data_IF_953302468037
#
_entry.id   IF_953302468037
#
_cell.length_a   1.000
_cell.length_b   1.000
_cell.length_c   1.000
_cell.angle_alpha   90.00
_cell.angle_beta   90.00
_cell.angle_gamma   90.00
#
_symmetry.space_group_name_H-M   'P 1'
#
loop_
_entity.id
_entity.type
_entity.pdbx_description
1 polymer ?
#
# COMPACT_ATOMS: atom_id res chain seq x y z
N UNK A 1 3.80 17.16 15.27
CA UNK A 1 3.46 18.71 15.27
C UNK A 1 5.02 19.00 14.58
N UNK A 2 5.81 18.36 14.78
CA UNK A 2 7.15 18.59 14.32
C UNK A 2 7.98 18.70 12.70
N UNK A 3 7.03 18.01 12.28
CA UNK A 3 7.42 17.48 11.12
C UNK A 3 7.34 18.57 9.32
N UNK A 4 6.27 19.53 9.96
CA UNK A 4 6.23 20.61 9.25
C UNK A 4 7.32 21.65 9.53
N UNK A 5 8.19 21.49 10.38
CA UNK A 5 9.41 22.56 10.26
C UNK A 5 10.64 22.13 9.55
N UNK A 6 10.62 20.76 8.95
CA UNK A 6 12.08 20.28 8.36
C UNK A 6 11.96 20.45 6.58
N UNK A 7 12.61 20.91 6.19
CA UNK A 7 12.53 21.46 4.67
C UNK A 7 12.69 20.01 4.30
N UNK A 8 12.63 19.78 2.99
CA UNK A 8 12.89 18.24 2.54
C UNK A 8 14.21 18.85 2.01
N UNK A 9 15.53 17.62 2.14
CA UNK A 9 16.47 17.45 1.75
C UNK A 9 17.03 18.58 0.31
N UNK A 10 17.48 19.74 0.36
CA UNK A 10 18.28 20.59 -0.64
C UNK A 10 17.45 21.26 -1.22
N UNK A 11 16.27 21.49 -0.49
CA UNK A 11 14.67 22.50 -0.88
C UNK A 11 14.54 23.38 0.52
N UNK A 12 13.44 24.27 0.03
CA UNK A 12 13.09 25.11 1.22
C UNK A 12 11.76 24.46 1.35
N UNK A 13 11.34 23.64 0.61
CA UNK A 13 9.91 22.93 0.64
C UNK A 13 9.68 22.07 2.08
N UNK A 14 8.27 21.72 2.04
CA UNK A 14 8.31 21.04 3.77
C UNK A 14 7.41 19.88 3.17
N UNK A 15 7.35 19.26 4.43
CA UNK A 15 6.36 18.09 3.78
C UNK A 15 4.78 17.98 4.01
N UNK A 16 4.56 18.27 2.75
CA UNK A 16 2.98 18.80 2.83
C UNK A 16 1.71 18.38 3.45
N UNK A 17 0.35 18.66 3.85
CA UNK A 17 -0.64 18.51 4.67
C UNK A 17 -1.26 17.08 3.32
N UNK A 18 -1.79 16.03 4.07
CA UNK A 18 -2.43 15.53 3.19
C UNK A 18 -3.82 15.90 2.48
N UNK A 19 -4.51 17.14 3.09
CA UNK A 19 -5.69 17.38 2.90
C UNK A 19 -5.21 18.65 1.38
N UNK A 20 -3.77 18.84 1.35
CA UNK A 20 -2.92 20.11 0.65
C UNK A 20 -2.88 18.99 -0.97
N UNK A 21 -2.11 17.74 -0.06
CA UNK A 21 -2.50 16.82 -1.96
C UNK A 21 -3.41 16.52 -1.95
N UNK A 22 -4.29 16.57 -1.63
CA UNK A 22 -5.84 15.49 -2.20
C UNK A 22 -6.36 17.04 -3.11
N UNK A 23 -6.25 18.11 -1.98
CA UNK A 23 -6.52 19.49 -2.87
C UNK A 23 -6.40 19.01 -4.46
N UNK A 24 -5.32 19.25 -4.66
CA UNK A 24 -4.21 18.89 -6.01
C UNK A 24 -4.85 18.15 -6.89
N UNK A 25 -5.19 17.02 -6.50
CA UNK A 25 -5.97 15.45 -7.40
C UNK A 25 -7.82 15.13 -7.29
N UNK A 26 -8.15 16.86 -6.64
CA UNK A 26 -9.51 16.89 -6.85
C UNK A 26 -9.59 17.34 -8.23
N UNK A 27 -11.04 16.70 -8.67
CA UNK A 27 -11.87 16.48 -9.92
C UNK A 27 -10.78 16.48 -11.29
N UNK A 28 -9.59 16.04 -11.08
CA UNK A 28 -8.73 15.71 -12.35
C UNK A 28 -8.89 14.67 -12.68
N UNK A 29 -9.76 13.50 -11.91
CA UNK A 29 -9.64 12.25 -12.54
C UNK A 29 -8.71 11.09 -12.02
N UNK A 30 -7.74 11.57 -11.90
CA UNK A 30 -6.59 10.95 -11.60
C UNK A 30 -6.66 9.50 -10.50
N UNK A 31 -6.44 8.73 -10.56
CA UNK A 31 -6.56 8.25 -9.20
C UNK A 31 -5.71 7.77 -8.90
N UNK A 32 -5.57 7.75 -7.09
CA UNK A 32 -4.75 7.63 -6.26
C UNK A 32 -4.43 6.51 -5.38
N UNK A 33 -3.21 5.65 -5.02
CA UNK A 33 -2.92 5.29 -4.11
C UNK A 33 -2.66 5.58 -2.68
N UNK A 34 -3.77 5.59 -1.90
CA UNK A 34 -3.06 6.23 -0.76
C UNK A 34 -2.79 4.81 0.71
N UNK A 35 -1.18 5.21 0.74
CA UNK A 35 -0.56 4.26 1.62
C UNK A 35 -0.65 4.43 3.11
N UNK A 36 -1.61 3.86 3.91
CA UNK A 36 -1.31 4.12 5.44
C UNK A 36 -0.33 3.65 6.34
N UNK A 37 0.32 3.98 6.81
CA UNK A 37 1.58 3.99 7.53
C UNK A 37 1.25 3.94 8.96
N UNK A 38 0.88 2.73 9.50
CA UNK A 38 0.63 2.86 11.06
C UNK A 38 1.87 2.75 11.85
N UNK A 39 2.11 3.19 13.28
CA UNK A 39 2.72 3.12 14.14
C UNK A 39 2.34 2.77 15.30
N UNK A 40 2.63 1.48 15.72
CA UNK A 40 2.48 1.25 16.85
C UNK A 40 1.00 0.43 17.29
N UNK A 41 0.31 0.92 17.92
CA UNK A 41 -1.15 0.82 18.20
C UNK A 41 -2.21 2.04 17.63
N UNK A 42 -1.86 2.65 16.82
CA UNK A 42 -2.25 3.97 16.31
C UNK A 42 -3.47 3.80 14.88
N UNK A 43 -3.14 2.01 14.55
CA UNK A 43 -4.00 1.65 13.44
C UNK A 43 -5.20 2.06 12.76
N UNK A 44 -5.89 2.30 13.73
CA UNK A 44 -7.28 2.25 13.61
C UNK A 44 -7.94 3.82 13.72
N UNK A 45 -6.97 4.52 14.87
CA UNK A 45 -7.37 6.23 14.49
C UNK A 45 -6.54 7.00 13.40
N UNK A 46 -5.49 6.73 12.87
CA UNK A 46 -4.94 6.71 11.74
C UNK A 46 -5.82 6.36 10.36
N UNK A 47 -6.00 4.80 10.47
CA UNK A 47 -6.99 4.91 9.31
C UNK A 47 -8.34 5.26 9.00
N UNK A 48 -9.06 6.13 10.07
CA UNK A 48 -10.51 6.43 10.16
C UNK A 48 -9.98 7.95 9.83
N UNK A 49 -8.96 8.87 10.26
CA UNK A 49 -8.63 10.26 9.80
C UNK A 49 -8.18 10.50 8.12
N UNK A 50 -7.64 8.88 7.62
CA UNK A 50 -7.19 8.93 6.70
C UNK A 50 -8.29 8.81 5.65
N UNK A 51 -9.55 7.94 6.33
CA UNK A 51 -10.67 7.88 5.38
C UNK A 51 -11.39 9.65 5.63
N UNK A 52 -11.32 9.93 6.42
CA UNK A 52 -12.63 11.20 7.12
C UNK A 52 -11.89 12.19 6.27
N UNK A 53 -10.14 12.38 6.18
CA UNK A 53 -9.80 13.16 5.16
C UNK A 53 -10.18 13.11 3.66
N UNK A 54 -9.97 11.66 3.02
CA UNK A 54 -10.49 11.86 1.86
C UNK A 54 -11.94 11.95 1.60
N UNK A 55 -13.19 11.78 2.30
CA UNK A 55 -14.01 12.18 2.17
C UNK A 55 -14.89 13.43 2.29
N UNK A 56 -13.36 14.26 1.79
CA UNK A 56 -14.10 15.59 2.10
C UNK A 56 -13.46 16.08 0.17
N UNK A 57 -13.18 15.54 0.09
CA UNK A 57 -12.45 15.70 -1.75
C UNK A 57 -13.52 14.55 -3.12
N UNK A 58 -13.49 14.96 -4.04
CA UNK A 58 -13.91 14.31 -5.14
C UNK A 58 -12.68 13.78 -6.17
N UNK A 59 -12.02 12.58 -5.34
CA UNK A 59 -10.83 11.76 -5.93
C UNK A 59 -11.32 10.55 -5.60
N UNK A 60 -11.22 9.97 -6.74
CA UNK A 60 -10.71 8.58 -7.10
C UNK A 60 -9.54 7.50 -6.29
N UNK A 61 -9.82 6.77 -5.78
CA UNK A 61 -8.85 6.10 -4.98
C UNK A 61 -8.89 4.48 -4.03
N UNK A 62 -7.86 4.10 -4.25
CA UNK A 62 -7.44 2.88 -3.32
C UNK A 62 -6.15 3.40 -2.18
N UNK A 63 -6.88 2.29 -1.36
CA UNK A 63 -6.09 2.32 -0.05
C UNK A 63 -5.34 1.19 0.46
N UNK A 64 -4.07 1.58 0.57
CA UNK A 64 -3.26 0.15 1.02
C UNK A 64 -2.19 -0.28 2.21
N UNK A 65 -1.65 -0.68 2.67
CA UNK A 65 -1.22 -0.79 4.03
C UNK A 65 -0.74 -1.78 4.24
N UNK A 66 1.19 -1.36 4.72
CA UNK A 66 1.49 -2.97 5.33
C UNK A 66 0.77 -3.44 6.38
N UNK A 67 0.29 -2.60 7.19
CA UNK A 67 -0.21 -3.60 8.38
C UNK A 67 -2.05 -4.06 8.02
N UNK A 68 -2.04 -5.52 7.92
CA UNK A 68 -2.87 -5.98 7.96
C UNK A 68 -4.50 -5.30 8.91
N UNK A 69 -4.11 -4.85 9.74
CA UNK A 69 -4.99 -4.23 10.74
C UNK A 69 -5.82 -3.03 10.08
N UNK A 70 -4.72 -2.23 9.48
CA UNK A 70 -5.59 -1.16 8.57
C UNK A 70 -6.68 -2.00 7.47
N UNK A 71 -6.18 -2.39 7.14
CA UNK A 71 -6.71 -3.67 5.87
C UNK A 71 -7.95 -4.02 6.60
N UNK A 72 -7.90 -5.17 7.52
CA UNK A 72 -8.90 -5.41 8.40
C UNK A 72 -10.30 -3.84 8.74
N UNK A 73 -9.43 -3.00 9.14
CA UNK A 73 -10.33 -1.56 9.72
C UNK A 73 -11.35 -1.27 8.37
N UNK A 74 -10.57 -1.04 7.31
CA UNK A 74 -10.96 -0.67 5.78
C UNK A 74 -12.46 -1.68 5.84
N UNK A 75 -12.04 -2.71 5.68
CA UNK A 75 -13.25 -4.20 5.35
C UNK A 75 -14.17 -3.87 6.02
N UNK A 76 -14.25 -3.48 7.72
CA UNK A 76 -15.27 -3.45 8.48
C UNK A 76 -16.10 -2.14 8.82
N UNK A 77 -15.08 -1.39 8.28
CA UNK A 77 -16.15 0.12 8.19
C UNK A 77 -16.36 0.77 7.06
N UNK A 78 -15.49 0.52 5.92
CA UNK A 78 -15.49 1.44 4.74
C UNK A 78 -15.51 -0.33 3.55
N UNK A 79 -16.10 -0.87 3.11
CA UNK A 79 -16.60 -2.39 2.39
C UNK A 79 -16.74 -1.59 1.02
N UNK A 80 -17.01 -0.66 0.84
CA UNK A 80 -16.69 0.17 -0.18
C UNK A 80 -15.37 0.42 -1.21
N UNK A 81 -14.81 0.88 -0.32
CA UNK A 81 -13.68 0.46 -0.42
C UNK A 81 -12.24 0.08 -0.71
N UNK A 82 -11.73 -0.17 -2.13
CA UNK A 82 -10.59 -0.77 -2.58
C UNK A 82 -9.45 -0.70 -2.28
N UNK A 83 -9.17 -2.12 -1.19
CA UNK A 83 -8.10 -1.80 -0.24
C UNK A 83 -6.96 -2.86 -0.52
N UNK A 84 -5.62 -3.09 -0.19
CA UNK A 84 -4.37 -3.39 -0.54
C UNK A 84 -4.26 -4.25 0.48
N UNK A 85 -3.07 -5.16 0.21
CA UNK A 85 -1.97 -5.56 1.59
C UNK A 85 -0.86 -5.47 0.73
N UNK A 86 0.58 -4.65 1.31
CA UNK A 86 1.28 -4.29 0.82
C UNK A 86 2.75 -5.16 1.93
N UNK A 87 3.23 -5.84 1.22
CA UNK A 87 4.32 -7.06 1.72
C UNK A 87 5.66 -7.03 0.99
N UNK A 88 6.45 -7.80 1.44
CA UNK A 88 7.44 -8.44 0.75
C UNK A 88 8.24 -9.28 1.72
N UNK A 89 9.34 -9.85 1.39
CA UNK A 89 10.19 -10.93 2.32
C UNK A 89 10.58 -10.73 3.20
N UNK A 90 10.22 -10.18 4.37
CA UNK A 90 10.64 -9.84 5.91
C UNK A 90 11.60 -10.66 6.61
N UNK A 91 11.41 -12.18 5.72
CA UNK A 91 12.77 -12.76 6.45
C UNK A 91 14.03 -12.42 5.73
N UNK A 92 14.49 -11.77 4.41
CA UNK A 92 15.25 -11.29 4.26
C UNK A 92 15.98 -10.02 4.88
N UNK A 93 15.39 -8.94 5.40
CA UNK A 93 15.64 -8.12 5.77
C UNK A 93 13.93 -7.49 7.15
N UNK A 94 14.28 -7.98 8.14
CA UNK A 94 13.23 -7.71 9.35
C UNK A 94 12.82 -6.75 9.93
N UNK A 95 14.17 -5.82 9.40
CA UNK A 95 13.95 -4.54 10.61
C UNK A 95 13.73 -4.99 11.93
N UNK A 96 12.88 -4.26 12.64
CA UNK A 96 12.23 -3.97 14.24
C UNK A 96 11.49 -5.62 14.36
N UNK A 97 11.04 -6.22 13.20
CA UNK A 97 10.22 -7.13 13.89
C UNK A 97 10.55 -8.75 13.97
N UNK A 98 9.58 -8.83 14.83
CA UNK A 98 10.09 -10.60 15.41
C UNK A 98 9.97 -11.65 14.11
N UNK A 99 11.10 -12.36 14.46
CA UNK A 99 10.95 -14.00 13.30
C UNK A 99 9.50 -14.21 13.34
N UNK A 100 8.16 -14.19 14.74
CA UNK A 100 7.09 -15.25 14.08
C UNK A 100 5.99 -13.63 13.37
N UNK A 101 6.73 -12.82 13.66
CA UNK A 101 5.94 -11.31 12.91
C UNK A 101 6.31 -11.49 11.43
N UNK A 102 7.54 -11.35 11.28
CA UNK A 102 8.16 -11.37 10.17
C UNK A 102 7.42 -12.47 9.42
N UNK A 103 7.74 -13.50 9.47
CA UNK A 103 7.34 -14.93 8.67
C UNK A 103 5.43 -14.99 8.91
N UNK A 104 4.96 -14.43 9.45
CA UNK A 104 3.36 -13.75 9.57
C UNK A 104 2.91 -13.11 7.86
N UNK A 105 3.79 -11.60 8.22
CA UNK A 105 3.70 -10.88 7.39
C UNK A 105 4.42 -11.23 6.06
N UNK A 106 5.58 -11.68 5.91
CA UNK A 106 6.06 -12.19 4.41
C UNK A 106 4.86 -13.21 4.09
N UNK A 107 4.55 -14.23 4.57
CA UNK A 107 3.27 -15.10 4.10
C UNK A 107 1.82 -14.73 4.33
N UNK A 108 1.49 -13.45 4.31
CA UNK A 108 0.23 -12.85 4.17
C UNK A 108 -0.51 -13.31 5.30
N UNK A 109 -0.39 -13.84 6.09
CA UNK A 109 -1.48 -14.55 7.11
C UNK A 109 -1.94 -13.48 7.58
N UNK A 110 -2.41 -12.04 7.94
CA UNK A 110 -3.21 -11.64 8.76
C UNK A 110 -4.35 -11.22 7.25
N UNK A 111 -4.17 -11.74 5.75
CA UNK A 111 -5.45 -11.48 4.85
C UNK A 111 -6.69 -12.61 4.59
N UNK A 112 -6.05 -13.81 6.25
CA UNK A 112 -7.17 -14.20 6.63
C UNK A 112 -8.56 -13.27 7.11
N UNK A 113 -8.30 -12.55 7.70
CA UNK A 113 -8.94 -11.30 8.24
C UNK A 113 -9.45 -10.40 6.91
N UNK A 114 -8.33 -9.79 6.68
CA UNK A 114 -8.59 -8.57 6.05
C UNK A 114 -8.74 -8.58 5.12
N UNK A 115 -8.91 -9.64 4.11
CA UNK A 115 -9.61 -9.95 2.69
C UNK A 115 -9.30 -9.29 1.43
N UNK A 116 -8.13 -8.55 1.07
CA UNK A 116 -7.90 -7.75 0.31
C UNK A 116 -8.38 -7.73 -0.53
N UNK A 117 -8.71 -6.55 -1.69
CA UNK A 117 -8.99 -6.96 -2.95
C UNK A 117 -7.71 -6.87 -3.70
N UNK A 118 -6.54 -5.94 -3.21
CA UNK A 118 -5.65 -6.84 -3.95
C UNK A 118 -4.21 -6.65 -3.45
N UNK A 119 -2.92 -7.37 -3.74
CA UNK A 119 -1.84 -7.52 -3.13
C UNK A 119 -1.05 -6.83 -3.66
N UNK A 120 -0.20 -5.60 -2.82
CA UNK A 120 0.79 -5.50 -3.73
C UNK A 120 2.29 -5.69 -2.85
N UNK A 121 3.01 -6.68 -3.30
CA UNK A 121 4.21 -7.34 -3.34
C UNK A 121 5.71 -6.99 -3.99
N UNK A 122 6.54 -6.81 -3.34
CA UNK A 122 7.81 -7.10 -3.48
C UNK A 122 8.36 -7.49 -5.22
N UNK A 123 8.65 -6.55 -6.08
CA UNK A 123 8.92 -7.44 -7.02
C UNK A 123 10.02 -8.60 -6.92
N UNK A 124 10.97 -8.12 -6.52
CA UNK A 124 12.25 -8.78 -6.34
C UNK A 124 12.02 -10.22 -5.85
N UNK A 125 11.07 -9.83 -4.52
CA UNK A 125 10.17 -11.14 -3.93
C UNK A 125 9.34 -12.09 -4.90
N UNK A 126 8.96 -11.95 -5.71
CA UNK A 126 7.52 -12.43 -6.54
C UNK A 126 7.82 -14.30 -6.82
N UNK A 127 8.45 -14.31 -6.18
CA UNK A 127 8.36 -16.06 -6.43
C UNK A 127 7.97 -16.52 -5.02
N UNK A 128 7.64 -16.18 -3.75
CA UNK A 128 6.85 -16.17 -2.74
C UNK A 128 5.53 -16.52 -3.42
N UNK A 129 5.02 -17.79 -2.37
CA UNK A 129 3.76 -18.86 -3.10
C UNK A 129 2.59 -17.57 -2.47
N UNK A 130 2.70 -17.35 -1.14
CA UNK A 130 1.82 -16.62 -0.73
C UNK A 130 0.88 -15.52 -1.13
N UNK A 131 1.23 -14.69 -2.09
CA UNK A 131 0.35 -13.76 -2.98
C UNK A 131 -0.22 -14.69 -4.02
N UNK A 132 0.38 -15.52 -5.11
CA UNK A 132 -0.37 -16.63 -5.84
C UNK A 132 -1.38 -17.38 -5.08
N UNK A 133 -1.41 -17.67 -3.55
CA UNK A 133 -2.54 -18.13 -2.91
C UNK A 133 -3.92 -17.37 -2.47
N UNK A 134 -3.44 -15.95 -2.08
CA UNK A 134 -4.25 -14.76 -2.30
C UNK A 134 -5.13 -14.65 -3.44
N UNK A 135 -4.36 -14.25 -4.34
CA UNK A 135 -5.19 -14.53 -5.67
C UNK A 135 -6.15 -15.60 -5.40
N UNK A 136 -5.71 -16.84 -5.63
CA UNK A 136 -6.85 -17.94 -5.83
C UNK A 136 -7.63 -18.16 -4.55
N UNK A 137 -7.61 -17.92 -3.72
CA UNK A 137 -8.48 -17.79 -2.69
C UNK A 137 -9.13 -16.75 -2.26
N UNK A 138 -8.97 -15.71 -2.49
CA UNK A 138 -10.15 -14.25 -2.62
C UNK A 138 -10.26 -13.50 -4.02
N UNK A 139 -9.50 -14.29 -5.06
CA UNK A 139 -9.71 -13.17 -6.17
C UNK A 139 -8.72 -11.53 -6.14
N UNK A 140 -8.23 -11.84 -5.41
CA UNK A 140 -7.20 -10.28 -4.99
C UNK A 140 -6.21 -10.46 -6.32
N UNK A 141 -6.24 -9.37 -6.80
CA UNK A 141 -5.20 -8.42 -7.73
C UNK A 141 -4.14 -8.62 -7.14
N UNK A 142 -3.07 -9.33 -8.39
CA UNK A 142 -1.71 -9.01 -7.84
C UNK A 142 -1.40 -7.55 -8.47
N UNK A 143 -0.72 -7.02 -7.44
CA UNK A 143 0.47 -5.53 -7.81
C UNK A 143 1.78 -5.97 -7.22
N UNK A 144 3.06 -5.46 -8.61
CA UNK A 144 4.13 -5.68 -7.78
C UNK A 144 4.87 -3.90 -7.96
N UNK A 145 5.73 -4.13 -6.81
CA UNK A 145 6.52 -2.87 -6.41
C UNK A 145 7.78 -3.07 -6.15
N UNK A 146 8.80 -2.44 -6.39
CA UNK A 146 8.66 -1.41 -7.54
C UNK A 146 9.09 -1.23 -8.93
N UNK A 147 9.01 -1.62 -9.77
CA UNK A 147 9.23 -2.02 -10.96
C UNK A 147 10.14 -0.86 -11.63
N UNK A 148 11.16 -1.12 -11.80
CA UNK A 148 12.17 -0.41 -12.23
C UNK A 148 13.16 -0.18 -13.78
N UNK A 149 12.21 -1.20 -14.95
CA UNK A 149 12.59 -1.50 -16.07
C UNK A 149 12.27 -1.89 -16.99
N UNK A 150 12.00 -1.87 -18.15
CA UNK A 150 10.75 -1.89 -19.59
C UNK A 150 10.86 -3.43 -19.28
N UNK A 151 11.83 -4.43 -18.93
CA UNK A 151 11.94 -5.89 -18.68
C UNK A 151 10.92 -6.31 -17.97
N UNK A 152 11.03 -5.59 -16.27
CA UNK A 152 10.53 -6.05 -15.36
C UNK A 152 8.78 -5.93 -15.35
N UNK A 153 8.69 -4.65 -16.08
CA UNK A 153 7.39 -4.19 -16.57
C UNK A 153 6.50 -5.52 -17.42
N UNK A 154 7.02 -5.72 -18.52
CA UNK A 154 6.50 -7.10 -19.57
C UNK A 154 6.73 -8.48 -18.44
N UNK A 155 7.46 -8.19 -17.94
CA UNK A 155 7.10 -9.59 -16.96
C UNK A 155 6.09 -9.41 -15.86
N UNK A 156 5.88 -8.41 -15.44
CA UNK A 156 4.94 -8.31 -14.54
C UNK A 156 3.12 -8.37 -15.01
N UNK A 157 3.42 -7.75 -16.65
CA UNK A 157 2.26 -7.64 -17.63
C UNK A 157 1.96 -9.26 -17.68
N UNK A 158 3.10 -10.00 -18.48
CA UNK A 158 2.64 -11.11 -18.72
C UNK A 158 1.92 -12.03 -17.02
N UNK A 159 2.30 -11.96 -15.99
CA UNK A 159 2.28 -12.68 -14.84
C UNK A 159 0.09 -11.65 -14.63
N UNK A 160 0.16 -10.97 -15.04
CA UNK A 160 -1.28 -10.45 -14.76
C UNK A 160 -1.42 -9.36 -13.95
N UNK A 161 -0.06 -8.89 -13.82
CA UNK A 161 -0.01 -7.61 -12.16
C UNK A 161 -0.50 -6.55 -12.56
N UNK A 162 -0.45 -5.82 -12.12
CA UNK A 162 -0.35 -4.14 -12.18
C UNK A 162 1.05 -3.99 -11.98
N UNK A 163 1.41 -2.48 -12.54
CA UNK A 163 2.76 -2.34 -11.59
C UNK A 163 3.03 -1.30 -11.35
N UNK A 164 3.74 -0.83 -10.23
CA UNK A 164 3.57 0.41 -9.55
C UNK A 164 5.27 0.71 -9.77
N UNK A 165 5.86 1.51 -10.45
CA UNK A 165 7.19 1.66 -11.22
C UNK A 165 7.41 3.32 -10.77
N UNK A 166 9.08 3.20 -10.97
CA UNK A 166 9.25 4.52 -11.11
C UNK A 166 10.73 4.58 -11.81
N UNK A 167 11.37 5.79 -12.64
CA UNK A 167 12.97 5.82 -12.78
C UNK A 167 12.75 5.90 -14.31
N UNK A 168 11.76 5.45 -15.03
CA UNK A 168 11.28 5.21 -16.02
C UNK A 168 10.37 5.55 -17.03
N UNK A 169 9.97 5.98 -18.05
CA UNK A 169 8.47 5.95 -18.86
C UNK A 169 8.08 4.26 -19.54
N UNK A 170 7.08 3.90 -18.84
CA UNK A 170 6.63 2.98 -19.77
C UNK A 170 6.82 3.01 -21.16
#
# INVERSE_FOLDING_TARGET
MLFRSYALDGTKETIPQFKDVLALFAGTGLPLIVEVKSFRDNFAELTERTMAELDKFDVKYCVESFDPRCVAWLKKHRPEVIRGQLSCDFLKDRGNLSLPMAFATTNLLGNIMAQPDFVAYKFEDKKNWAPRLCRKLYGAQGVYWTIRSKKDLETAEREGAIAIFERFIP
#
